data_IF_760161085511
#
_entry.id   IF_760161085511
#
_cell.length_a   1.000
_cell.length_b   1.000
_cell.length_c   1.000
_cell.angle_alpha   90.00
_cell.angle_beta   90.00
_cell.angle_gamma   90.00
#
_symmetry.space_group_name_H-M   'P 1'
#
loop_
_entity.id
_entity.type
_entity.pdbx_description
1 polymer ?
#
# COMPACT_ATOMS: atom_id res chain seq x y z
N UNK A 1 2.69 35.61 1.66
CA UNK A 1 3.11 34.78 2.10
C UNK A 1 1.82 33.19 1.98
N UNK A 2 1.60 32.63 1.07
CA UNK A 2 1.14 31.89 0.17
C UNK A 2 0.57 30.65 1.80
N UNK A 3 -0.51 30.85 1.92
CA UNK A 3 -0.70 29.48 3.40
C UNK A 3 -0.46 28.02 2.21
N UNK A 4 0.36 27.48 2.42
CA UNK A 4 1.08 26.02 1.95
C UNK A 4 -0.30 25.23 2.18
N UNK A 5 -0.85 24.77 1.82
CA UNK A 5 -2.54 23.90 1.88
C UNK A 5 -1.26 22.43 2.31
N UNK A 6 -2.06 21.86 3.27
CA UNK A 6 -1.17 20.95 3.63
C UNK A 6 -1.43 19.74 2.50
N UNK A 7 -0.74 19.03 2.18
CA UNK A 7 -1.27 17.74 0.96
C UNK A 7 -2.16 17.04 1.28
N UNK A 8 -2.81 17.08 0.71
CA UNK A 8 -3.95 15.67 1.25
C UNK A 8 -3.44 13.83 0.92
N UNK A 9 -4.20 13.62 1.63
CA UNK A 9 -3.48 11.95 1.76
C UNK A 9 -3.06 11.33 0.91
N UNK A 10 -3.65 11.65 -0.63
CA UNK A 10 -3.36 11.29 -1.53
C UNK A 10 -2.23 12.13 -2.73
N UNK A 11 -1.89 13.40 -2.40
CA UNK A 11 -0.55 13.69 -2.65
C UNK A 11 0.45 13.24 -1.91
N UNK A 12 0.36 12.94 -0.35
CA UNK A 12 1.18 12.42 0.39
C UNK A 12 1.70 10.92 -0.42
N UNK A 13 0.65 9.85 -0.70
CA UNK A 13 0.78 8.56 -1.33
C UNK A 13 1.49 8.67 -2.75
N UNK A 14 0.98 9.47 -3.73
CA UNK A 14 2.16 9.88 -4.83
C UNK A 14 3.55 10.34 -4.45
N UNK A 15 3.38 11.04 -3.60
CA UNK A 15 5.04 11.66 -3.56
C UNK A 15 6.00 10.34 -2.81
N UNK A 16 4.91 9.16 -2.08
CA UNK A 16 5.85 8.14 -1.46
C UNK A 16 6.22 7.74 -2.98
N UNK A 17 5.19 6.78 -3.74
CA UNK A 17 5.36 6.59 -5.10
C UNK A 17 6.51 6.78 -5.85
N UNK A 18 6.47 8.01 -6.02
CA UNK A 18 7.48 8.86 -6.80
C UNK A 18 9.29 8.90 -6.37
N UNK A 19 9.13 8.83 -4.86
CA UNK A 19 10.07 8.49 -4.11
C UNK A 19 10.61 7.20 -4.54
N UNK A 20 9.42 6.23 -4.81
CA UNK A 20 10.03 4.92 -4.66
C UNK A 20 10.70 4.47 -5.97
N UNK A 21 10.16 5.16 -7.37
CA UNK A 21 11.08 5.32 -8.50
C UNK A 21 12.61 5.11 -8.71
N UNK A 22 12.86 6.20 -7.86
CA UNK A 22 14.13 6.19 -7.38
C UNK A 22 15.26 5.02 -6.73
N UNK A 23 14.40 3.97 -6.32
CA UNK A 23 15.29 2.76 -6.18
C UNK A 23 14.77 1.60 -6.27
N UNK A 24 15.92 0.72 -6.61
CA UNK A 24 15.48 -0.28 -6.89
C UNK A 24 14.41 -0.98 -6.79
N UNK A 25 13.63 -1.40 -7.74
CA UNK A 25 13.01 -2.34 -7.07
C UNK A 25 13.07 -4.07 -6.54
N UNK A 26 12.19 -3.95 -5.84
CA UNK A 26 12.56 -5.44 -4.58
C UNK A 26 13.12 -5.09 -3.57
N UNK A 27 14.03 -4.08 -3.33
CA UNK A 27 15.14 -3.35 -2.89
C UNK A 27 14.36 -2.67 -1.00
N UNK A 28 14.98 -2.31 -0.33
CA UNK A 28 14.11 -2.03 0.58
C UNK A 28 13.06 -0.82 0.69
N UNK A 29 13.99 0.20 0.51
CA UNK A 29 13.74 1.81 0.04
C UNK A 29 12.37 1.79 -0.54
N UNK A 30 12.54 0.43 -1.70
CA UNK A 30 11.16 0.65 -2.80
C UNK A 30 10.51 -0.13 -2.11
N UNK A 31 10.22 -0.41 -1.28
CA UNK A 31 9.66 -1.43 -0.86
C UNK A 31 8.59 -0.55 0.27
N UNK A 32 9.25 0.21 1.12
CA UNK A 32 8.73 0.40 2.11
C UNK A 32 8.09 1.97 2.11
N UNK A 33 8.59 2.46 0.80
CA UNK A 33 7.94 3.59 -0.02
C UNK A 33 6.69 2.84 -0.47
N UNK A 34 6.86 2.57 -1.31
CA UNK A 34 5.65 1.65 -1.94
C UNK A 34 4.53 1.18 -0.92
N UNK A 35 4.95 0.30 0.09
CA UNK A 35 3.97 -0.02 1.16
C UNK A 35 3.16 1.44 2.10
N UNK A 36 4.37 2.25 2.54
CA UNK A 36 3.99 3.42 2.89
C UNK A 36 2.57 4.28 2.28
N UNK A 37 2.88 4.12 0.64
CA UNK A 37 1.75 4.70 0.08
C UNK A 37 0.53 4.05 -0.20
N UNK A 38 0.48 2.56 0.08
CA UNK A 38 -0.87 1.91 0.24
C UNK A 38 -1.48 1.88 0.81
N UNK A 39 -0.49 2.05 2.11
CA UNK A 39 -1.22 2.07 3.72
C UNK A 39 -2.30 3.52 3.81
N UNK A 40 -1.78 4.28 3.49
CA UNK A 40 -2.69 5.77 3.51
C UNK A 40 -3.73 5.44 2.50
N UNK A 41 -3.95 5.44 1.15
CA UNK A 41 -4.71 4.81 0.30
C UNK A 41 -5.69 3.93 0.87
N UNK A 42 -5.16 2.87 1.46
CA UNK A 42 -6.36 1.77 2.09
C UNK A 42 -6.74 2.71 2.97
N UNK A 43 -6.12 3.81 3.95
CA UNK A 43 -6.92 4.70 4.94
C UNK A 43 -8.11 5.17 4.49
N UNK A 44 -7.85 6.05 3.18
CA UNK A 44 -8.67 6.76 2.36
C UNK A 44 -9.90 5.68 1.75
N UNK A 45 -9.72 4.76 1.68
CA UNK A 45 -10.80 3.81 1.05
C UNK A 45 -11.73 3.35 2.33
N UNK A 46 -11.68 3.53 3.74
CA UNK A 46 -12.32 3.44 4.44
C UNK A 46 -13.37 4.65 4.74
N UNK A 47 -13.75 5.53 3.76
CA UNK A 47 -14.19 6.49 3.85
C UNK A 47 -14.65 7.00 2.19
N UNK A 48 -14.86 6.79 1.06
CA UNK A 48 -14.78 6.78 0.06
C UNK A 48 -13.72 8.14 -0.48
N UNK A 49 -13.66 7.78 -1.63
CA UNK A 49 -12.58 6.73 -2.50
C UNK A 49 -11.51 7.06 -3.13
N UNK A 50 -10.30 6.50 -2.80
CA UNK A 50 -9.24 6.19 -3.67
C UNK A 50 -9.77 4.80 -4.24
N UNK A 51 -9.95 4.36 -5.82
CA UNK A 51 -9.41 2.95 -5.63
C UNK A 51 -8.23 2.31 -6.06
N UNK A 52 -7.55 1.93 -5.33
CA UNK A 52 -6.64 1.20 -5.02
C UNK A 52 -6.56 0.40 -6.48
N UNK A 53 -5.95 0.93 -7.60
CA UNK A 53 -6.07 -0.37 -9.13
C UNK A 53 -4.99 -1.11 -9.28
N UNK A 54 -5.67 -1.94 -8.16
CA UNK A 54 -5.00 -3.42 -8.25
C UNK A 54 -5.39 -3.87 -9.69
N UNK A 55 -4.26 -4.99 -10.32
CA UNK A 55 -4.71 -4.98 -11.81
C UNK A 55 -4.64 -6.62 -11.59
N UNK A 56 -4.08 -7.63 -10.97
CA UNK A 56 -4.65 -8.46 -10.26
C UNK A 56 -3.98 -8.63 -8.42
N UNK A 57 -4.85 -10.28 -8.50
CA UNK A 57 -4.31 -10.95 -7.02
C UNK A 57 -2.79 -10.70 -6.63
N UNK A 58 -1.97 -10.79 -7.86
CA UNK A 58 -0.51 -10.83 -7.68
C UNK A 58 0.21 -9.44 -6.81
N UNK A 59 -1.01 -8.01 -7.52
CA UNK A 59 -0.51 -7.20 -7.19
C UNK A 59 -1.17 -7.11 -5.41
N UNK A 60 -2.03 -7.41 -5.32
CA UNK A 60 -1.94 -7.33 -3.93
C UNK A 60 -0.98 -8.33 -3.15
N UNK A 61 -0.73 -9.14 -3.52
CA UNK A 61 0.23 -10.13 -2.76
C UNK A 61 1.28 -9.29 -2.60
N UNK A 62 2.10 -8.96 -3.55
CA UNK A 62 3.07 -8.21 -3.66
C UNK A 62 3.27 -7.11 -2.74
N UNK A 63 2.42 -6.36 -2.60
CA UNK A 63 1.67 -4.98 -1.71
C UNK A 63 2.07 -5.22 -0.05
N UNK A 64 1.13 -6.53 0.10
CA UNK A 64 0.71 -6.99 1.14
C UNK A 64 2.61 -7.91 1.58
N UNK A 65 3.14 -8.24 1.35
CA UNK A 65 4.56 -8.66 1.63
C UNK A 65 5.37 -7.59 1.60
N UNK A 66 5.23 -6.40 0.62
CA UNK A 66 6.00 -5.16 0.77
C UNK A 66 5.85 -4.63 2.13
N UNK A 67 4.52 -4.41 3.04
CA UNK A 67 4.22 -4.07 3.85
C UNK A 67 5.18 -4.72 4.90
N UNK A 68 4.59 -5.92 5.14
CA UNK A 68 5.44 -7.12 6.01
C UNK A 68 6.77 -7.15 6.19
N UNK A 69 7.55 -6.65 5.26
CA UNK A 69 8.79 -6.15 4.69
C UNK A 69 9.31 -5.31 5.70
N UNK A 70 8.28 -3.56 5.34
CA UNK A 70 8.52 -2.60 6.00
C UNK A 70 8.30 -2.91 7.63
N UNK A 71 7.35 -3.68 8.01
CA UNK A 71 6.60 -3.48 9.23
C UNK A 71 7.97 -4.42 10.35
N UNK A 72 8.58 -5.41 9.67
CA UNK A 72 9.58 -6.28 10.04
C UNK A 72 11.02 -4.85 10.75
N UNK A 73 10.98 -3.53 10.24
CA UNK A 73 12.45 -3.22 10.67
C UNK A 73 11.83 -1.74 10.54
N UNK A 74 10.27 -1.90 11.59
CA UNK A 74 9.72 -0.18 12.17
C UNK A 74 9.70 -0.55 13.48
N UNK A 75 10.30 0.96 14.06
CA UNK A 75 10.78 0.70 15.32
C UNK A 75 8.63 1.42 15.94
N UNK A 76 8.03 1.97 15.17
CA UNK A 76 6.87 2.39 16.18
C UNK A 76 6.05 1.81 16.29
N UNK A 77 5.72 1.22 17.01
CA UNK A 77 4.87 -0.31 17.35
C UNK A 77 3.72 0.34 17.01
N UNK A 78 2.53 1.37 17.03
CA UNK A 78 1.53 1.53 16.11
C UNK A 78 1.29 1.52 14.64
N UNK A 79 2.54 2.28 13.77
CA UNK A 79 2.88 1.81 12.58
C UNK A 79 2.86 0.48 11.96
N UNK A 80 3.62 -0.12 12.89
CA UNK A 80 4.35 -1.52 12.94
C UNK A 80 2.60 -2.23 12.46
N UNK A 81 2.12 -2.24 13.39
CA UNK A 81 0.69 -2.96 13.77
C UNK A 81 -0.40 -2.19 12.50
N UNK A 82 -0.10 -1.55 12.37
CA UNK A 82 -1.26 -0.27 10.82
C UNK A 82 -0.28 -1.40 9.62
N UNK A 83 0.74 -1.22 9.54
CA UNK A 83 1.29 -1.77 8.68
C UNK A 83 0.80 -3.61 8.15
N UNK A 84 0.99 -4.58 9.42
CA UNK A 84 0.37 -5.75 9.24
C UNK A 84 -1.13 -5.70 9.34
N UNK A 85 -1.81 -4.95 9.92
CA UNK A 85 -3.40 -5.19 9.69
C UNK A 85 -3.74 -4.77 7.94
N UNK A 86 -2.99 -3.79 7.52
CA UNK A 86 -2.83 -3.61 6.29
C UNK A 86 -2.47 -4.35 5.20
N UNK A 87 -1.61 -5.37 5.04
CA UNK A 87 -1.23 -6.56 4.36
C UNK A 87 -1.94 -8.13 4.88
N UNK A 88 -2.93 -8.20 5.85
CA UNK A 88 -4.12 -9.17 6.15
C UNK A 88 -5.58 -8.52 4.89
N UNK A 89 -4.99 -7.35 5.16
CA UNK A 89 -6.64 -6.85 4.44
C UNK A 89 -6.34 -6.70 2.88
N UNK A 90 -5.21 -7.32 2.60
CA UNK A 90 -4.43 -7.30 1.36
C UNK A 90 -4.61 -8.63 0.88
N UNK A 91 -4.44 -9.50 1.61
CA UNK A 91 -4.45 -10.76 1.79
C UNK A 91 -5.54 -11.29 1.24
N UNK A 92 -6.57 -10.94 2.16
CA UNK A 92 -8.05 -11.54 2.43
C UNK A 92 -8.54 -10.76 1.11
N UNK A 93 -8.21 -9.45 0.44
CA UNK A 93 -8.60 -9.51 -0.69
C UNK A 93 -8.42 -10.05 -1.68
N UNK A 94 -6.84 -10.68 -1.86
CA UNK A 94 -5.97 -11.55 -2.83
C UNK A 94 -6.86 -12.77 -3.16
N UNK A 95 -7.47 -13.31 -1.86
CA UNK A 95 -7.68 -14.67 -1.90
C UNK A 95 -9.20 -15.05 -1.88
N UNK A 96 -10.11 -13.72 -1.68
CA UNK A 96 -11.20 -13.40 -2.26
C UNK A 96 -11.82 -13.70 -3.61
N UNK A 97 -10.95 -12.92 -4.17
CA UNK A 97 -10.89 -13.03 -5.76
C UNK A 97 -10.63 -14.43 -7.11
N UNK A 98 -10.40 -15.54 -6.21
CA UNK A 98 -9.73 -16.80 -6.92
C UNK A 98 -10.50 -18.08 -6.95
N UNK A 99 -12.00 -17.56 -7.67
CA UNK A 99 -12.49 -19.00 -9.10
C UNK A 99 -12.47 -18.16 -9.96
N UNK A 100 -12.02 -17.42 -10.93
CA UNK A 100 -12.37 -17.98 -12.44
C UNK A 100 -12.70 -19.28 -12.68
N UNK A 101 -13.66 -19.73 -12.86
CA UNK A 101 -14.25 -20.78 -13.55
C UNK A 101 -14.36 -20.12 -14.95
N UNK A 102 -13.61 -20.58 -15.75
CA UNK A 102 -13.57 -20.69 -17.03
C UNK A 102 -15.57 -20.82 -17.60
N UNK A 103 -15.95 -19.82 -18.29
CA UNK A 103 -17.43 -20.19 -18.59
C UNK A 103 -17.62 -21.11 -19.37
N UNK A 104 -18.30 -21.93 -19.34
CA UNK A 104 -18.81 -23.23 -20.31
C UNK A 104 -19.80 -22.88 -20.86
#
# INVERSE_FOLDING_TARGET
MRADRMPSGLERAEWFRGQARYHLVGGKWWARLTATAAAIELRLESGDEPVMSFKSPLDLLVDAAAMRLAAAVEDAPQVRAEMLAGAAALEARAFRGGHVTEPR
#
